data_IF_363425120529
#
_entry.id   IF_363425120529
#
_cell.length_a   1.000
_cell.length_b   1.000
_cell.length_c   1.000
_cell.angle_alpha   90.00
_cell.angle_beta   90.00
_cell.angle_gamma   90.00
#
_symmetry.space_group_name_H-M   'P 1'
#
loop_
_entity.id
_entity.type
_entity.pdbx_description
1 polymer ?
#
# COMPACT_ATOMS: atom_id res chain seq x y z
N UNK A 1 -31.44 -23.05 41.03
CA UNK A 1 -32.49 -22.69 40.29
C UNK A 1 -32.05 -21.64 39.54
N UNK A 2 -32.57 -21.14 38.19
CA UNK A 2 -31.99 -21.80 36.68
C UNK A 2 -30.67 -21.71 36.35
N UNK A 3 -30.08 -22.50 35.51
CA UNK A 3 -29.43 -22.47 34.19
C UNK A 3 -30.38 -22.28 32.98
N UNK A 4 -30.02 -21.01 32.64
CA UNK A 4 -30.01 -20.88 30.98
C UNK A 4 -29.22 -21.21 29.91
N UNK A 5 -28.81 -22.47 29.69
CA UNK A 5 -29.77 -22.45 28.01
C UNK A 5 -28.48 -22.23 27.08
N UNK A 6 -27.59 -22.80 26.42
CA UNK A 6 -27.49 -23.30 25.40
C UNK A 6 -28.15 -22.99 24.23
N UNK A 7 -27.63 -22.61 23.22
CA UNK A 7 -28.29 -21.78 21.63
C UNK A 7 -27.72 -22.26 20.71
N UNK A 8 -26.99 -23.01 19.59
CA UNK A 8 -26.24 -22.72 18.66
C UNK A 8 -27.23 -22.74 17.36
N UNK A 9 -27.86 -21.40 16.80
CA UNK A 9 -28.65 -21.43 15.58
C UNK A 9 -27.73 -21.37 14.33
N UNK A 10 -27.38 -22.56 13.52
CA UNK A 10 -26.89 -22.81 12.19
C UNK A 10 -28.05 -22.07 11.01
N UNK A 11 -27.16 -21.64 10.34
CA UNK A 11 -28.07 -21.55 9.45
C UNK A 11 -26.92 -21.60 7.78
N UNK A 12 -26.84 -22.71 7.13
CA UNK A 12 -25.95 -23.23 5.53
C UNK A 12 -26.46 -22.52 4.73
N UNK A 13 -25.80 -21.47 3.85
CA UNK A 13 -26.72 -21.23 2.98
C UNK A 13 -25.45 -21.70 1.33
N UNK A 14 -25.90 -22.86 0.59
CA UNK A 14 -25.36 -23.32 -0.08
C UNK A 14 -26.04 -23.82 -1.35
N UNK A 15 -25.80 -22.66 -2.78
CA UNK A 15 -26.67 -22.88 -3.64
C UNK A 15 -25.83 -22.27 -4.67
N UNK A 16 -25.01 -23.14 -5.64
CA UNK A 16 -24.71 -23.91 -6.95
C UNK A 16 -25.78 -22.90 -7.84
N UNK A 17 -24.79 -22.31 -8.56
CA UNK A 17 -24.32 -23.00 -10.00
C UNK A 17 -25.48 -22.24 -10.80
N UNK A 18 -25.40 -22.05 -12.22
CA UNK A 18 -24.35 -22.17 -13.55
C UNK A 18 -25.32 -20.75 -14.64
N UNK A 19 -24.73 -20.79 -15.99
CA UNK A 19 -25.28 -20.65 -17.20
C UNK A 19 -25.29 -19.38 -17.78
N UNK A 20 -24.78 -18.68 -18.79
CA UNK A 20 -24.54 -19.54 -20.25
C UNK A 20 -24.43 -18.36 -21.50
N UNK A 21 -23.32 -18.69 -22.16
CA UNK A 21 -23.22 -18.29 -23.76
C UNK A 21 -23.41 -16.94 -24.55
N UNK A 22 -22.56 -16.17 -25.15
CA UNK A 22 -22.94 -15.98 -26.11
C UNK A 22 -21.90 -15.41 -27.35
N UNK A 23 -22.12 -16.48 -27.95
CA UNK A 23 -21.50 -16.21 -29.40
C UNK A 23 -21.76 -15.85 -30.30
N UNK A 24 -20.92 -14.54 -30.90
CA UNK A 24 -21.51 -14.07 -32.50
C UNK A 24 -21.16 -14.15 -32.89
N UNK A 25 -21.13 -14.96 -33.83
CA UNK A 25 -20.14 -15.26 -35.34
C UNK A 25 -20.83 -14.04 -36.54
N UNK A 26 -20.55 -12.63 -36.99
CA UNK A 26 -20.60 -11.85 -38.10
C UNK A 26 -19.32 -12.07 -39.37
N UNK A 27 -19.77 -12.77 -40.09
CA UNK A 27 -19.40 -13.04 -41.38
C UNK A 27 -19.27 -11.93 -42.50
N UNK A 28 -18.24 -11.62 -43.17
CA UNK A 28 -18.07 -10.93 -44.36
C UNK A 28 -18.54 -10.23 -45.04
N UNK A 29 -18.54 -9.37 -45.76
CA UNK A 29 -18.23 -9.43 -47.54
C UNK A 29 -17.14 -8.03 -47.81
N UNK A 30 -16.46 -8.42 -48.72
CA UNK A 30 -15.40 -7.49 -50.23
C UNK A 30 -15.61 -6.86 -50.04
N UNK A 31 -14.02 -6.69 -50.40
CA UNK A 31 -13.79 -5.74 -51.76
C UNK A 31 -13.25 -3.89 -52.19
N UNK A 32 -11.93 -4.12 -52.14
CA UNK A 32 -11.23 -2.61 -52.13
C UNK A 32 -9.99 -2.69 -52.59
N UNK A 33 -9.53 -3.04 -54.17
CA UNK A 33 -7.60 -2.69 -53.83
C UNK A 33 -7.71 -1.54 -54.10
N UNK A 34 -7.22 -0.57 -53.70
CA UNK A 34 -6.46 0.42 -53.51
C UNK A 34 -4.47 0.16 -53.16
N UNK A 35 -3.65 0.27 -54.11
CA UNK A 35 -2.72 0.52 -53.73
C UNK A 35 -2.40 1.51 -52.73
N UNK A 36 -1.97 1.88 -51.86
CA UNK A 36 -1.35 3.05 -51.00
C UNK A 36 0.05 2.14 -50.62
N UNK A 37 1.07 3.03 -51.25
CA UNK A 37 2.33 2.52 -50.33
C UNK A 37 2.54 3.10 -48.60
N UNK A 38 2.17 1.84 -48.06
CA UNK A 38 2.47 2.56 -46.46
C UNK A 38 3.84 1.38 -46.32
N UNK A 39 4.32 2.53 -45.31
CA UNK A 39 5.60 2.00 -45.01
C UNK A 39 6.07 0.30 -44.36
N UNK A 40 6.35 0.02 -44.10
CA UNK A 40 6.42 -1.12 -43.35
C UNK A 40 6.50 -0.97 -41.61
N UNK A 41 4.60 -1.26 -41.05
CA UNK A 41 4.82 -0.96 -40.05
C UNK A 41 5.36 -2.42 -39.25
N UNK A 42 6.37 -2.50 -38.83
CA UNK A 42 7.26 -2.96 -37.68
C UNK A 42 6.15 -3.55 -36.84
N UNK A 43 5.25 -5.05 -37.07
CA UNK A 43 4.63 -5.38 -35.46
C UNK A 43 5.37 -5.23 -34.50
N UNK A 44 4.73 -4.35 -33.61
CA UNK A 44 5.23 -4.82 -32.40
C UNK A 44 4.57 -5.93 -31.66
N UNK A 45 5.03 -6.62 -31.11
CA UNK A 45 4.75 -8.17 -30.31
C UNK A 45 3.36 -7.04 -29.57
N UNK A 46 2.31 -8.14 -28.98
CA UNK A 46 1.58 -7.71 -28.22
C UNK A 46 1.56 -7.21 -27.34
N UNK A 47 1.51 -5.91 -26.68
CA UNK A 47 1.57 -5.33 -25.20
C UNK A 47 0.68 -6.07 -24.30
N UNK A 48 1.28 -7.13 -23.98
CA UNK A 48 0.59 -7.68 -22.62
C UNK A 48 0.41 -6.58 -21.63
N UNK A 49 -0.86 -6.62 -21.32
CA UNK A 49 -1.18 -5.82 -20.44
C UNK A 49 -0.70 -5.90 -19.09
N UNK A 50 -0.32 -4.29 -19.20
CA UNK A 50 0.76 -4.55 -17.98
C UNK A 50 0.00 -4.15 -16.42
N UNK A 51 -0.16 -5.35 -15.42
CA UNK A 51 -1.13 -4.58 -14.47
C UNK A 51 -0.41 -3.42 -14.02
N UNK A 52 -1.78 -2.56 -14.16
CA UNK A 52 -1.62 -1.36 -13.53
C UNK A 52 -1.06 -1.47 -12.26
N UNK A 53 0.19 -0.81 -12.14
CA UNK A 53 0.87 -0.84 -11.15
C UNK A 53 0.42 0.26 -10.27
N UNK A 54 -0.53 -0.13 -8.83
CA UNK A 54 -1.28 0.88 -8.09
C UNK A 54 -0.39 1.61 -8.17
N UNK A 55 -0.22 2.53 -7.92
CA UNK A 55 1.05 3.53 -8.08
C UNK A 55 1.19 3.85 -6.43
N UNK A 56 1.78 3.56 -5.66
CA UNK A 56 2.41 3.30 -4.46
C UNK A 56 3.46 4.72 -4.45
N UNK A 57 2.84 5.95 -4.20
CA UNK A 57 3.55 7.50 -3.91
C UNK A 57 4.27 7.56 -3.19
N UNK A 58 5.54 8.51 -3.17
CA UNK A 58 6.39 8.84 -2.21
C UNK A 58 6.64 10.20 -2.31
N UNK A 59 6.77 11.13 -1.39
CA UNK A 59 6.71 12.25 -2.14
C UNK A 59 7.83 13.03 -0.61
N UNK A 60 8.53 13.76 -1.04
CA UNK A 60 9.29 14.80 -0.40
C UNK A 60 8.90 15.85 -0.59
N UNK A 61 8.75 16.76 -0.19
CA UNK A 61 8.31 18.11 -0.26
C UNK A 61 7.14 19.36 1.24
N UNK A 62 7.09 20.09 1.10
CA UNK A 62 6.10 20.81 1.85
C UNK A 62 4.98 20.34 2.60
N UNK A 63 4.86 20.83 3.92
CA UNK A 63 3.72 20.24 4.88
C UNK A 63 2.14 20.51 4.37
N UNK A 64 1.76 19.63 4.35
CA UNK A 64 0.12 19.87 3.86
C UNK A 64 -0.65 20.72 5.06
N UNK A 65 -1.76 21.51 5.35
CA UNK A 65 -1.56 22.27 6.64
C UNK A 65 -2.78 20.93 7.79
N UNK A 66 -2.77 20.13 7.06
CA UNK A 66 -3.14 18.96 8.07
C UNK A 66 -2.67 17.46 7.66
N UNK A 67 -2.61 16.37 9.05
CA UNK A 67 -2.27 15.15 8.56
C UNK A 67 -3.69 14.74 8.58
N UNK A 68 -4.93 15.14 8.48
CA UNK A 68 -6.03 14.25 8.11
C UNK A 68 -6.90 13.87 7.12
N UNK A 69 -5.95 13.28 6.00
CA UNK A 69 -6.20 12.78 4.60
C UNK A 69 -6.65 11.17 5.38
N UNK A 70 -7.66 11.02 5.37
CA UNK A 70 -8.35 9.49 5.81
C UNK A 70 -7.56 8.14 4.73
N UNK A 71 -6.94 7.44 5.75
CA UNK A 71 -6.32 6.19 4.77
C UNK A 71 -7.30 5.11 4.22
N UNK A 72 -6.70 4.93 3.29
CA UNK A 72 -6.89 3.42 2.43
C UNK A 72 -6.31 2.44 2.58
N UNK A 73 -7.43 1.19 3.95
CA UNK A 73 -6.64 0.27 3.72
C UNK A 73 -6.23 -0.85 3.02
N UNK A 74 -7.53 -0.71 1.51
CA UNK A 74 -7.02 -1.85 1.31
C UNK A 74 -5.97 -1.04 0.25
N UNK A 75 -5.41 -0.10 0.13
CA UNK A 75 -3.69 0.49 -0.38
C UNK A 75 -3.00 -0.15 0.29
N UNK A 76 -3.43 -0.07 1.76
CA UNK A 76 -2.20 0.01 2.83
C UNK A 76 -1.94 -1.54 2.37
N UNK A 77 -2.64 -2.55 2.89
CA UNK A 77 -2.34 -3.94 2.41
C UNK A 77 -1.49 -3.98 1.12
N UNK A 78 -1.63 -3.46 0.15
CA UNK A 78 -0.74 -3.52 -1.08
C UNK A 78 0.97 -3.66 -0.77
N UNK A 79 0.83 -2.01 0.39
CA UNK A 79 2.41 -2.49 1.18
C UNK A 79 3.05 -3.39 1.02
N UNK A 80 2.05 -4.36 1.92
CA UNK A 80 3.17 -5.71 2.58
C UNK A 80 2.67 -6.78 2.30
N UNK A 81 1.91 -6.79 0.80
CA UNK A 81 1.84 -7.76 -0.68
C UNK A 81 2.88 -7.94 -1.30
N UNK A 82 3.95 -6.85 -1.65
CA UNK A 82 5.07 -6.19 -1.88
C UNK A 82 6.40 -7.05 -1.37
N UNK A 83 6.99 -7.78 -1.98
CA UNK A 83 8.15 -8.63 -1.56
C UNK A 83 9.35 -7.86 -0.49
N UNK A 84 9.37 -8.63 0.43
CA UNK A 84 9.90 -7.96 1.13
C UNK A 84 11.80 -7.66 0.63
N UNK A 85 12.55 -6.82 1.04
CA UNK A 85 14.01 -6.47 0.15
C UNK A 85 15.06 -6.38 1.54
N UNK A 86 15.58 -6.97 1.08
CA UNK A 86 17.02 -6.41 2.08
C UNK A 86 17.26 -5.20 2.79
N UNK A 87 16.78 -4.07 1.78
CA UNK A 87 17.09 -2.73 2.35
C UNK A 87 15.49 -2.53 3.43
N UNK A 88 14.89 -3.17 3.55
CA UNK A 88 13.69 -3.03 4.49
C UNK A 88 14.17 -3.82 5.45
N UNK A 89 15.40 -4.23 5.64
CA UNK A 89 16.04 -4.48 6.98
C UNK A 89 17.40 -3.78 7.65
N UNK A 90 17.38 -2.89 6.95
CA UNK A 90 18.68 -2.06 7.31
C UNK A 90 18.06 -1.38 8.73
N UNK A 91 18.74 -1.36 9.31
CA UNK A 91 19.01 -0.52 10.68
C UNK A 91 17.70 -0.62 11.25
N UNK A 92 17.13 -1.89 11.54
CA UNK A 92 16.27 -2.63 11.92
C UNK A 92 16.13 -2.80 13.29
N UNK A 93 17.14 -2.72 14.31
CA UNK A 93 17.87 -3.31 15.57
C UNK A 93 17.22 -2.34 16.42
N UNK A 94 17.05 -1.08 16.16
CA UNK A 94 16.34 -0.06 17.10
C UNK A 94 15.17 0.05 17.07
N UNK A 95 14.03 -1.07 16.37
CA UNK A 95 12.47 -0.89 16.18
C UNK A 95 12.28 -1.84 17.43
N UNK A 96 11.23 -1.01 18.13
CA UNK A 96 10.39 -1.69 18.94
C UNK A 96 10.38 -3.25 18.61
N UNK A 97 10.28 -4.14 19.20
CA UNK A 97 9.94 -5.48 19.29
C UNK A 97 8.66 -6.02 18.77
N UNK A 98 7.53 -5.12 18.68
CA UNK A 98 5.83 -5.43 18.79
C UNK A 98 5.92 -5.64 17.27
N UNK A 99 6.41 -5.67 16.55
CA UNK A 99 6.42 -5.99 15.22
C UNK A 99 6.01 -7.11 14.20
N UNK A 100 5.52 -6.93 13.23
CA UNK A 100 5.81 -8.36 12.54
C UNK A 100 6.98 -7.95 11.35
N UNK A 101 8.03 -8.96 11.79
CA UNK A 101 9.23 -8.05 10.70
C UNK A 101 8.90 -8.66 9.45
N UNK A 102 7.68 -9.49 8.93
CA UNK A 102 7.29 -9.91 7.86
C UNK A 102 6.70 -8.44 6.79
N UNK A 103 6.25 -8.04 7.87
CA UNK A 103 5.62 -6.78 7.37
C UNK A 103 6.79 -5.16 6.89
N UNK A 104 7.90 -5.47 7.55
CA UNK A 104 8.46 -4.27 7.57
C UNK A 104 8.39 -3.90 5.68
N UNK A 105 8.55 -2.29 5.89
CA UNK A 105 8.71 -1.69 4.52
C UNK A 105 9.40 -0.41 4.55
N UNK A 106 10.72 -0.48 3.85
CA UNK A 106 11.03 0.47 4.39
C UNK A 106 10.78 1.29 2.79
N UNK A 107 10.51 2.86 3.43
CA UNK A 107 10.00 4.02 2.26
C UNK A 107 10.65 5.01 2.14
N UNK A 108 11.80 5.23 2.72
CA UNK A 108 12.65 6.44 3.12
C UNK A 108 13.99 5.52 3.48
N UNK A 109 14.98 6.20 2.59
CA UNK A 109 16.60 6.10 3.46
C UNK A 109 17.29 7.52 3.20
N UNK A 110 17.23 8.34 3.97
CA UNK A 110 17.56 9.62 3.85
C UNK A 110 19.46 9.47 4.91
N UNK A 111 19.89 10.84 4.64
CA UNK A 111 20.74 10.74 5.35
C UNK A 111 20.74 11.43 6.68
N UNK A 112 19.55 11.70 6.77
CA UNK A 112 19.47 12.45 8.12
C UNK A 112 18.15 11.59 9.09
N UNK A 113 17.56 10.51 8.21
CA UNK A 113 16.81 10.02 8.82
C UNK A 113 16.47 8.72 7.46
N UNK A 114 15.27 7.73 8.36
CA UNK A 114 15.01 6.73 7.72
C UNK A 114 13.84 6.46 8.24
N UNK A 115 12.55 6.11 7.06
CA UNK A 115 11.12 5.83 7.57
C UNK A 115 10.97 4.20 7.14
N UNK A 116 10.18 3.67 8.23
CA UNK A 116 9.38 2.63 7.42
C UNK A 116 8.16 2.52 8.14
N UNK A 117 7.07 1.55 6.93
CA UNK A 117 5.57 0.90 7.61
C UNK A 117 5.92 -0.30 7.86
N UNK A 118 5.05 -0.96 8.98
CA UNK A 118 5.13 -1.84 9.46
C UNK A 118 3.85 -3.02 9.82
N UNK A 119 3.26 -3.97 10.35
CA UNK A 119 1.97 -4.21 10.81
C UNK A 119 2.68 -4.99 12.54
N UNK A 120 1.79 -4.56 13.86
CA UNK A 120 1.74 -5.06 14.77
C UNK A 120 1.17 -6.54 14.45
N UNK A 121 1.42 -7.76 15.59
CA UNK A 121 1.02 -8.47 16.02
C UNK A 121 -0.88 -8.73 15.65
N UNK A 122 -0.76 -7.36 16.37
CA UNK A 122 -2.30 -7.40 16.76
C UNK A 122 -3.15 -6.64 15.25
N UNK A 123 -2.16 -6.89 14.06
CA UNK A 123 -3.15 -5.67 12.91
C UNK A 123 -3.50 -4.61 13.36
N UNK A 124 -2.48 -3.63 14.04
CA UNK A 124 -2.30 -2.39 14.11
C UNK A 124 -1.28 -1.83 12.56
N UNK A 125 -1.19 -1.32 12.07
CA UNK A 125 -0.96 -0.13 11.10
C UNK A 125 0.29 0.76 12.29
N UNK A 126 1.65 0.62 11.53
CA UNK A 126 2.81 1.53 12.38
C UNK A 126 3.32 2.24 10.96
N UNK A 127 3.74 3.49 11.16
CA UNK A 127 4.86 4.08 10.94
C UNK A 127 6.22 4.73 12.19
N UNK A 128 7.31 4.02 11.34
CA UNK A 128 8.58 4.28 11.81
C UNK A 128 9.85 5.26 11.39
N UNK A 129 10.38 6.00 12.21
CA UNK A 129 11.09 6.89 12.00
C UNK A 129 12.49 6.45 12.73
N UNK A 130 13.78 6.75 12.36
CA UNK A 130 15.12 6.24 12.90
C UNK A 130 15.70 7.48 12.48
N UNK A 131 16.18 8.26 13.61
CA UNK A 131 17.54 9.26 13.11
C UNK A 131 18.47 9.01 12.84
N UNK A 132 19.40 8.80 11.27
CA UNK A 132 20.71 8.51 11.25
C UNK A 132 22.14 8.58 12.20
N UNK A 133 21.80 10.17 12.97
CA UNK A 133 22.96 9.86 13.63
C UNK A 133 22.87 10.02 15.27
N UNK A 134 21.68 9.88 15.97
CA UNK A 134 21.37 9.60 16.87
C UNK A 134 20.51 8.40 17.01
N UNK A 135 20.48 7.74 16.62
CA UNK A 135 19.81 6.41 16.55
C UNK A 135 18.47 6.33 16.82
N UNK A 136 17.84 7.66 17.08
CA UNK A 136 16.50 8.02 18.06
C UNK A 136 15.48 7.79 17.30
N UNK A 137 14.57 6.54 17.67
CA UNK A 137 13.47 5.75 16.95
C UNK A 137 12.27 6.27 17.11
N UNK A 138 11.53 6.75 16.89
CA UNK A 138 9.89 7.13 17.21
C UNK A 138 8.96 6.74 16.13
N UNK A 139 7.97 6.36 16.81
CA UNK A 139 6.83 5.88 16.04
C UNK A 139 5.83 5.86 16.38
N UNK A 140 4.50 5.40 15.01
CA UNK A 140 3.33 5.83 15.76
C UNK A 140 2.28 4.29 14.92
N UNK A 141 1.09 4.36 16.23
CA UNK A 141 0.18 2.97 15.59
C UNK A 141 -0.52 3.26 16.09
N UNK A 142 -2.01 2.61 14.93
CA UNK A 142 -3.28 3.15 14.88
C UNK A 142 -3.89 1.56 14.59
N UNK A 143 -5.37 1.39 14.81
CA UNK A 143 -6.08 0.13 14.20
C UNK A 143 -6.75 0.77 13.23
N UNK A 144 -7.37 0.13 12.24
CA UNK A 144 -7.54 -0.32 11.26
C UNK A 144 -8.68 1.24 11.17
N UNK A 145 -9.58 0.96 12.26
CA UNK A 145 -10.50 1.88 12.46
C UNK A 145 -10.50 3.36 12.62
N UNK A 146 -9.28 3.76 13.08
CA UNK A 146 -8.10 5.15 13.50
C UNK A 146 -7.48 5.59 11.96
N UNK A 147 -6.92 4.49 11.09
CA UNK A 147 -6.36 4.89 9.78
C UNK A 147 -7.48 4.71 9.18
N UNK A 148 -8.39 4.55 9.23
CA UNK A 148 -9.11 4.94 7.86
C UNK A 148 -9.60 6.00 8.07
N UNK A 149 -9.87 6.81 9.36
CA UNK A 149 -10.37 8.25 9.57
C UNK A 149 -9.58 9.05 9.40
N UNK A 150 -8.33 8.91 9.69
CA UNK A 150 -6.90 9.81 9.75
C UNK A 150 -6.04 9.37 9.02
N UNK A 151 -5.21 8.48 9.05
CA UNK A 151 -4.11 7.82 8.23
C UNK A 151 -3.06 8.03 9.56
N UNK A 152 -1.87 7.61 9.27
CA UNK A 152 -0.94 7.60 10.83
C UNK A 152 0.07 8.93 10.30
N UNK A 153 0.50 9.39 10.93
CA UNK A 153 1.31 10.82 11.54
C UNK A 153 2.73 10.47 11.92
N UNK A 154 3.72 10.62 11.99
CA UNK A 154 4.86 10.50 13.32
C UNK A 154 6.08 11.77 12.68
N UNK A 155 6.14 12.23 13.89
CA UNK A 155 6.79 13.42 14.46
C UNK A 155 8.48 12.83 15.36
N UNK A 156 9.57 13.59 14.44
CA UNK A 156 10.75 12.89 15.07
C UNK A 156 11.49 14.81 15.10
N UNK A 157 12.57 15.02 15.60
CA UNK A 157 13.38 16.33 15.49
C UNK A 157 13.51 16.84 14.30
N UNK A 158 13.85 15.69 13.18
CA UNK A 158 14.25 15.98 11.89
C UNK A 158 13.27 15.81 11.22
N UNK A 159 12.37 15.06 10.88
CA UNK A 159 11.24 15.20 9.95
C UNK A 159 9.81 14.73 10.47
N UNK A 160 8.44 14.77 9.65
CA UNK A 160 7.37 14.65 9.93
C UNK A 160 7.02 13.49 8.32
N UNK A 161 6.95 12.21 9.04
CA UNK A 161 6.57 11.22 7.95
C UNK A 161 4.55 11.04 7.95
N UNK A 162 3.77 10.68 7.41
CA UNK A 162 2.72 10.67 7.59
C UNK A 162 2.36 9.54 6.17
N UNK A 163 1.64 8.56 6.24
CA UNK A 163 1.02 7.70 5.77
C UNK A 163 -0.45 7.08 5.91
N UNK A 164 -0.82 7.26 4.74
CA UNK A 164 -2.51 7.28 4.46
C UNK A 164 -2.89 5.98 3.55
N UNK A 165 -2.26 4.91 3.42
CA UNK A 165 -2.40 3.48 2.71
C UNK A 165 -1.64 3.99 1.67
N UNK A 166 -2.66 4.73 0.58
CA UNK A 166 -1.74 5.14 -0.87
C UNK A 166 -0.37 5.45 -0.86
N UNK A 167 -0.03 6.85 -0.05
CA UNK A 167 1.11 7.27 -0.07
C UNK A 167 1.70 7.92 0.94
N UNK A 168 3.07 8.00 0.92
CA UNK A 168 4.05 8.30 1.78
C UNK A 168 4.29 9.68 2.02
N UNK A 169 4.15 10.28 2.72
CA UNK A 169 4.78 11.75 2.64
C UNK A 169 5.86 12.29 3.75
N UNK A 170 7.30 12.41 3.18
CA UNK A 170 7.74 12.27 4.55
C UNK A 170 8.20 14.46 4.23
N UNK A 171 8.17 14.81 5.17
CA UNK A 171 8.69 16.36 5.34
C UNK A 171 9.67 16.26 6.58
N UNK A 172 10.69 16.99 5.69
CA UNK A 172 12.03 17.70 6.48
C UNK A 172 11.75 18.79 7.32
N UNK A 173 11.55 18.63 9.02
CA UNK A 173 11.71 19.54 10.01
C UNK A 173 13.06 20.55 9.47
N UNK A 174 12.83 21.63 8.90
CA UNK A 174 13.75 22.84 8.77
C UNK A 174 14.00 23.04 10.47
N UNK A 175 15.59 22.92 10.98
CA UNK A 175 16.26 23.24 12.24
C UNK A 175 15.98 25.23 11.80
N UNK A 176 15.30 25.44 12.65
CA UNK A 176 15.90 27.03 12.85
C UNK A 176 17.33 27.31 13.23
N UNK A 177 18.10 27.74 11.84
CA UNK A 177 19.36 28.23 12.26
C UNK A 177 19.78 29.40 13.35
#
# INVERSE_FOLDING_TARGET
>A
MPELVEGPLRRRFPWLRPAIVGLAIGAVVAGGLVWTLQPAAVSAPDAVPTPASTGMTYFLGDPPTSSDVPGDLAAAELWFADEQTDDDLVGVGDLRPEFDRSSLRMVHDGALARVWLARQFDGKLCVYTTETESQSTVGSCVDSVEFERRGISVTSNVLTASWNGSQVRVVLTQRAE
#
